data_IF_344838838128
#
_entry.id   IF_344838838128
#
_cell.length_a   1.000
_cell.length_b   1.000
_cell.length_c   1.000
_cell.angle_alpha   90.00
_cell.angle_beta   90.00
_cell.angle_gamma   90.00
#
_symmetry.space_group_name_H-M   'P 1'
#
loop_
_entity.id
_entity.type
_entity.pdbx_description
1 polymer ?
#
# COMPACT_ATOMS: atom_id res chain seq x y z
N UNK A 1 5.80 7.76 16.73
CA UNK A 1 5.73 8.52 15.64
C UNK A 1 4.15 9.38 15.37
N UNK A 2 3.36 10.04 15.26
CA UNK A 2 2.58 10.28 14.33
C UNK A 2 2.41 9.91 12.97
N UNK A 3 1.30 9.61 12.68
CA UNK A 3 0.31 9.13 11.12
C UNK A 3 1.19 10.13 10.01
N UNK A 4 1.82 11.12 9.80
CA UNK A 4 2.00 12.43 9.11
C UNK A 4 3.54 11.74 9.13
N UNK A 5 4.15 11.18 10.23
CA UNK A 5 5.77 10.75 10.28
C UNK A 5 5.78 9.73 9.32
N UNK A 6 4.72 8.34 9.98
CA UNK A 6 4.91 7.08 9.13
C UNK A 6 4.86 7.57 7.71
N UNK A 7 3.61 8.38 7.18
CA UNK A 7 3.28 8.68 5.78
C UNK A 7 4.96 9.11 5.16
N UNK A 8 5.20 10.02 5.30
CA UNK A 8 6.40 10.58 5.24
C UNK A 8 7.39 9.55 5.35
N UNK A 9 7.95 8.96 6.14
CA UNK A 9 9.38 8.33 6.28
C UNK A 9 9.11 7.06 5.31
N UNK A 10 7.62 6.99 4.83
CA UNK A 10 7.50 5.51 4.00
C UNK A 10 7.71 6.27 2.76
N UNK A 11 7.27 7.81 2.34
CA UNK A 11 7.64 7.93 1.01
C UNK A 11 8.77 8.73 0.73
N UNK A 12 9.59 8.97 1.28
CA UNK A 12 10.90 9.43 1.66
C UNK A 12 11.97 7.85 1.28
N UNK A 13 11.40 7.05 2.00
CA UNK A 13 12.04 5.45 2.05
C UNK A 13 12.56 5.30 0.47
N UNK A 14 11.49 5.15 -0.08
CA UNK A 14 10.80 4.26 -1.10
C UNK A 14 11.20 5.59 -2.60
N UNK A 15 11.21 6.93 -2.05
CA UNK A 15 12.30 7.89 -3.18
C UNK A 15 13.79 7.59 -3.43
N UNK A 16 14.12 7.42 -2.21
CA UNK A 16 15.21 7.34 -1.97
C UNK A 16 15.67 5.67 -3.19
N UNK A 17 15.11 5.16 -2.48
CA UNK A 17 14.97 3.50 -3.70
C UNK A 17 14.47 3.72 -5.32
N UNK A 18 14.28 4.67 -6.08
CA UNK A 18 14.12 5.38 -7.50
C UNK A 18 12.65 5.05 -7.58
N UNK A 19 11.90 4.64 -6.21
CA UNK A 19 10.34 5.10 -7.02
C UNK A 19 9.95 6.55 -7.16
N UNK A 20 8.67 6.73 -8.28
CA UNK A 20 7.97 7.85 -8.58
C UNK A 20 7.21 8.35 -7.06
N UNK A 21 7.10 9.16 -6.28
CA UNK A 21 5.76 9.53 -5.32
C UNK A 21 4.05 9.88 -6.42
N UNK A 22 3.45 8.77 -6.03
CA UNK A 22 2.43 8.97 -6.96
C UNK A 22 1.11 9.49 -5.93
N UNK A 23 0.10 10.23 -6.24
CA UNK A 23 -0.80 10.60 -5.81
C UNK A 23 -1.90 9.96 -5.32
N UNK A 24 -2.66 9.80 -3.89
CA UNK A 24 -4.35 8.90 -3.85
C UNK A 24 -4.99 9.49 -5.05
N UNK A 25 -5.25 7.87 -5.12
CA UNK A 25 -6.58 8.35 -6.41
C UNK A 25 -7.91 8.90 -5.52
N UNK A 26 -9.18 8.99 -6.28
CA UNK A 26 -10.26 9.43 -5.25
C UNK A 26 -11.11 8.26 -4.75
N UNK A 27 -11.37 7.90 -3.73
CA UNK A 27 -11.72 7.15 -3.89
C UNK A 27 -13.10 6.25 -4.21
N UNK A 28 -13.97 7.31 -4.74
CA UNK A 28 -14.87 6.54 -6.04
C UNK A 28 -14.00 6.70 -6.99
N UNK A 29 -14.57 5.08 -7.33
CA UNK A 29 -13.53 4.88 -9.21
C UNK A 29 -14.34 5.51 -10.23
N UNK A 30 -13.97 5.96 -10.79
CA UNK A 30 -14.45 6.60 -12.12
C UNK A 30 -14.52 5.87 -13.26
N UNK A 31 -13.39 4.59 -14.04
CA UNK A 31 -12.71 3.60 -14.88
C UNK A 31 -12.75 2.35 -14.30
N UNK A 32 -13.15 2.09 -13.26
CA UNK A 32 -13.33 -0.08 -13.19
C UNK A 32 -15.08 0.31 -12.27
N UNK A 33 -15.49 -0.55 -13.38
CA UNK A 33 -17.01 -0.71 -13.21
C UNK A 33 -16.99 -1.72 -12.05
N UNK A 34 -15.61 -2.65 -12.02
CA UNK A 34 -16.02 -3.58 -10.90
C UNK A 34 -15.86 -3.16 -9.56
N UNK A 35 -15.32 -2.28 -9.30
CA UNK A 35 -15.20 -1.58 -8.02
C UNK A 35 -16.41 -0.18 -7.89
N UNK A 36 -16.89 -0.66 -6.46
CA UNK A 36 -17.90 0.85 -5.90
C UNK A 36 -16.76 2.05 -5.61
N UNK A 37 -15.80 1.52 -4.15
CA UNK A 37 -14.50 2.47 -4.03
C UNK A 37 -12.92 1.84 -4.09
N UNK A 38 -12.40 2.51 -4.50
CA UNK A 38 -10.92 2.02 -3.95
C UNK A 38 -10.79 1.34 -2.69
N UNK A 39 -10.37 0.32 -3.05
CA UNK A 39 -10.52 -0.46 -1.44
C UNK A 39 -8.56 -0.96 -1.18
N UNK A 40 -7.86 -0.96 -2.31
CA UNK A 40 -6.49 -1.42 -1.24
C UNK A 40 -5.56 -0.29 -2.71
N UNK A 41 -4.40 -0.22 -2.02
CA UNK A 41 -3.51 0.77 -2.95
C UNK A 41 -2.79 0.07 -3.97
N UNK A 42 -3.10 -1.35 -4.89
CA UNK A 42 -2.90 -1.80 -6.24
C UNK A 42 -4.37 -1.53 -6.84
N UNK A 43 -5.41 -0.91 -6.83
CA UNK A 43 -6.39 -0.92 -7.65
C UNK A 43 -6.26 0.07 -8.61
N UNK A 44 -5.90 1.58 -8.39
CA UNK A 44 -5.73 2.35 -9.24
C UNK A 44 -4.64 2.13 -10.51
N UNK A 45 -3.56 0.98 -10.13
CA UNK A 45 -2.59 0.27 -11.37
C UNK A 45 -3.06 -1.05 -11.67
N UNK A 46 -4.17 -1.26 -11.47
CA UNK A 46 -4.55 -3.09 -12.04
C UNK A 46 -5.11 -2.58 -13.10
N UNK A 47 -4.75 -2.02 -13.94
CA UNK A 47 -4.75 -1.73 -15.76
C UNK A 47 -2.94 -1.69 -15.85
N UNK A 48 -1.93 -1.91 -15.50
CA UNK A 48 -0.65 -2.15 -15.29
C UNK A 48 -0.30 -3.45 -15.18
N UNK A 49 -0.77 -4.01 -14.29
CA UNK A 49 -0.67 -5.48 -13.71
C UNK A 49 -1.16 -6.42 -14.51
N UNK A 50 -1.70 -6.00 -15.16
CA UNK A 50 -3.24 -6.80 -16.47
C UNK A 50 -2.33 -6.92 -17.74
N UNK A 51 -1.38 -5.82 -17.74
CA UNK A 51 -1.09 -5.74 -18.82
C UNK A 51 -1.42 -4.33 -20.10
N UNK A 52 -2.76 -4.19 -19.66
CA UNK A 52 -3.51 -3.23 -20.49
C UNK A 52 -2.90 -1.71 -20.60
N UNK A 53 -2.12 -1.57 -19.69
CA UNK A 53 -1.57 0.30 -20.03
C UNK A 53 -0.15 -0.27 -19.62
N UNK A 54 0.87 0.31 -20.32
CA UNK A 54 1.94 0.41 -20.13
C UNK A 54 2.54 1.68 -18.96
N UNK A 55 3.31 1.16 -18.02
CA UNK A 55 3.36 2.28 -16.51
C UNK A 55 4.54 3.14 -17.18
N UNK A 56 3.82 4.36 -17.12
CA UNK A 56 5.23 5.59 -17.47
C UNK A 56 6.56 5.39 -16.36
N UNK A 57 6.38 4.59 -15.30
CA UNK A 57 7.13 4.65 -14.23
C UNK A 57 7.20 3.28 -13.58
N UNK A 58 8.12 2.69 -13.79
CA UNK A 58 8.07 1.09 -13.02
C UNK A 58 8.48 0.86 -11.96
N UNK A 59 8.55 2.41 -10.68
CA UNK A 59 8.91 1.90 -9.82
C UNK A 59 7.65 3.20 -9.02
N UNK A 60 6.57 2.47 -8.33
CA UNK A 60 5.61 3.82 -8.08
C UNK A 60 5.29 3.85 -5.99
N UNK A 61 5.66 4.42 -5.73
CA UNK A 61 5.45 4.20 -4.22
C UNK A 61 4.30 5.54 -4.24
N UNK A 62 3.24 5.16 -2.97
CA UNK A 62 2.05 6.37 -2.70
C UNK A 62 1.82 5.75 -0.97
N UNK A 63 0.52 7.00 -0.74
CA UNK A 63 0.22 6.12 0.38
C UNK A 63 -1.49 6.77 -0.44
N UNK A 64 -2.44 5.91 -0.31
CA UNK A 64 -4.00 5.53 -0.74
C UNK A 64 -4.64 5.25 0.42
N UNK A 65 -5.55 6.32 0.22
CA UNK A 65 -7.05 6.44 1.20
C UNK A 65 -7.51 5.27 0.22
N UNK A 66 -8.29 4.23 1.26
CA UNK A 66 -9.38 3.07 0.98
C UNK A 66 -10.41 2.80 1.67
N UNK A 67 -11.38 2.46 1.17
CA UNK A 67 -12.48 2.21 1.90
C UNK A 67 -13.23 1.03 1.68
N UNK A 68 -13.52 -0.10 2.89
CA UNK A 68 -13.58 -1.31 2.88
C UNK A 68 -14.95 -1.52 3.40
N UNK A 69 -16.24 -1.28 2.95
CA UNK A 69 -17.38 -1.78 3.18
C UNK A 69 -18.44 -2.27 2.46
N UNK A 70 -17.87 -3.30 1.05
CA UNK A 70 -18.56 -3.32 0.24
C UNK A 70 -17.33 -4.76 -0.67
N UNK A 71 -18.12 -5.74 -0.98
CA UNK A 71 -17.17 -6.71 -2.00
C UNK A 71 -16.48 -7.93 -0.93
N UNK A 72 -15.54 -8.42 -2.08
CA UNK A 72 -14.75 -9.23 -1.25
C UNK A 72 -14.24 -9.17 -0.38
N UNK A 73 -13.50 -7.66 0.02
CA UNK A 73 -12.72 -6.86 0.75
C UNK A 73 -13.52 -6.67 1.76
N UNK A 74 -14.51 -7.07 2.72
CA UNK A 74 -15.54 -6.41 3.08
C UNK A 74 -15.09 -6.28 5.14
N UNK A 75 -14.70 -5.41 5.43
CA UNK A 75 -14.12 -5.50 7.27
C UNK A 75 -15.43 -5.44 7.91
N UNK A 76 -16.52 -5.31 7.40
CA UNK A 76 -17.81 -4.53 8.49
C UNK A 76 -18.18 -5.25 9.87
N UNK A 77 -17.87 -6.87 9.80
CA UNK A 77 -17.96 -7.11 10.39
C UNK A 77 -17.18 -7.40 12.07
N UNK A 78 -15.66 -6.98 11.64
CA UNK A 78 -14.61 -6.76 12.24
C UNK A 78 -14.15 -5.44 13.29
N UNK A 79 -15.32 -4.50 11.93
CA UNK A 79 -14.96 -3.45 12.67
C UNK A 79 -15.77 -2.97 13.86
N UNK A 80 -15.10 -2.71 15.24
CA UNK A 80 -15.77 -1.95 16.43
C UNK A 80 -15.91 -3.14 16.89
N UNK A 81 -15.22 -4.37 16.75
CA UNK A 81 -15.22 -5.62 17.36
C UNK A 81 -13.51 -6.26 18.10
N UNK A 82 -12.52 -5.27 16.97
CA UNK A 82 -10.83 -5.65 17.34
C UNK A 82 -10.36 -3.88 17.10
N UNK A 83 -9.12 -4.01 17.42
CA UNK A 83 -8.87 -2.37 17.68
C UNK A 83 -7.81 -2.13 16.51
N UNK A 84 -8.22 -3.15 15.15
CA UNK A 84 -6.71 -2.83 14.17
C UNK A 84 -7.83 -2.91 12.62
N UNK A 85 -8.95 -3.22 12.54
CA UNK A 85 -9.85 -3.21 11.77
C UNK A 85 -10.77 -2.16 11.44
N UNK A 86 -10.11 -1.43 9.86
CA UNK A 86 -11.26 0.00 9.63
C UNK A 86 -11.91 0.25 8.92
N UNK A 87 -12.52 0.83 8.30
CA UNK A 87 -13.70 0.82 7.31
C UNK A 87 -12.96 1.60 6.21
N UNK A 88 -12.66 2.66 6.93
CA UNK A 88 -11.40 3.79 5.87
C UNK A 88 -10.03 4.07 7.02
N UNK A 89 -8.81 3.97 5.87
CA UNK A 89 -7.45 3.79 6.22
C UNK A 89 -6.90 4.26 5.24
N UNK A 90 -5.57 4.47 4.86
CA UNK A 90 -4.19 4.71 4.36
C UNK A 90 -3.73 3.32 3.95
N UNK A 91 -3.63 3.04 2.90
CA UNK A 91 -2.64 1.47 2.26
C UNK A 91 -0.84 2.41 1.68
N UNK A 92 0.04 2.17 3.05
CA UNK A 92 1.24 2.75 2.24
C UNK A 92 1.61 1.55 0.83
N UNK A 93 1.61 1.91 -0.04
CA UNK A 93 1.83 0.93 -0.98
C UNK A 93 3.55 1.26 -1.68
N UNK A 94 3.90 0.29 -2.03
CA UNK A 94 5.46 0.29 -3.39
C UNK A 94 4.99 -0.99 -4.62
N UNK A 95 5.05 0.39 -5.47
CA UNK A 95 4.60 -1.17 -6.48
C UNK A 95 5.84 -0.78 -7.75
N UNK A 96 6.12 -2.15 -8.44
CA UNK A 96 7.31 -2.79 -9.38
C UNK A 96 6.46 -2.85 -10.53
N UNK A 97 6.62 -2.40 -11.77
CA UNK A 97 6.25 -2.97 -12.94
C UNK A 97 6.82 -3.96 -13.60
N UNK A 98 7.35 -4.99 -13.65
CA UNK A 98 8.28 -5.59 -14.02
C UNK A 98 9.85 -4.88 -13.98
N UNK A 99 10.17 -4.23 -13.02
CA UNK A 99 11.05 -4.06 -12.41
C UNK A 99 12.01 -4.65 -11.44
N UNK A 100 12.01 -4.56 -9.82
CA UNK A 100 12.12 -5.37 -9.21
C UNK A 100 11.07 -6.57 -8.68
N UNK A 101 11.57 -7.87 -8.14
CA UNK A 101 10.54 -8.72 -7.00
C UNK A 101 11.01 -9.02 -5.63
N UNK A 102 11.06 -10.29 -5.38
CA UNK A 102 10.61 -10.81 -3.91
C UNK A 102 11.72 -10.15 -2.80
N UNK A 103 13.19 -10.64 -3.65
CA UNK A 103 14.46 -10.32 -2.89
C UNK A 103 14.54 -8.56 -2.32
N UNK A 104 14.50 -7.90 -3.47
CA UNK A 104 14.61 -6.44 -3.14
C UNK A 104 13.30 -5.53 -1.88
N UNK A 105 12.21 -6.43 -2.45
CA UNK A 105 11.26 -6.04 -1.31
C UNK A 105 10.92 -6.69 -0.03
N UNK A 106 11.50 -7.78 0.16
CA UNK A 106 11.67 -8.40 1.02
C UNK A 106 13.03 -7.72 2.24
N UNK A 107 13.53 -7.35 1.07
CA UNK A 107 15.37 -6.26 1.76
C UNK A 107 14.83 -5.02 2.21
N UNK A 108 14.01 -4.24 1.35
CA UNK A 108 13.35 -2.83 1.65
C UNK A 108 12.90 -3.13 2.54
N UNK A 109 11.54 -4.01 2.78
CA UNK A 109 10.23 -4.24 3.91
C UNK A 109 11.47 -4.33 5.08
N UNK A 110 12.19 -5.09 5.49
CA UNK A 110 13.28 -5.01 6.30
C UNK A 110 13.93 -4.38 6.99
N UNK A 111 14.54 -3.33 5.74
CA UNK A 111 15.24 -2.25 6.21
C UNK A 111 14.47 -0.64 6.45
N UNK A 112 13.05 -0.80 6.25
CA UNK A 112 12.10 0.36 6.26
C UNK A 112 11.80 -0.15 8.03
N UNK A 113 11.24 -1.18 7.99
CA UNK A 113 10.78 -1.66 9.68
C UNK A 113 11.48 -1.55 10.62
N UNK A 114 12.98 -1.82 10.81
CA UNK A 114 13.98 -1.96 11.64
C UNK A 114 14.55 -0.94 11.76
N UNK A 115 15.14 -0.33 10.63
CA UNK A 115 16.17 1.40 10.56
C UNK A 115 15.03 1.99 10.62
N UNK A 116 14.36 2.55 9.41
CA UNK A 116 13.33 3.71 9.40
C UNK A 116 12.25 3.43 10.51
N UNK A 117 11.79 2.98 11.06
CA UNK A 117 10.68 2.68 11.61
C UNK A 117 11.15 2.50 12.97
N UNK A 118 12.41 1.68 13.36
CA UNK A 118 12.87 1.09 14.32
C UNK A 118 12.19 0.16 15.60
N UNK A 119 11.45 -0.52 14.34
CA UNK A 119 10.22 -1.79 14.92
C UNK A 119 11.41 -2.85 15.55
N UNK A 120 11.62 -3.68 16.58
CA UNK A 120 11.91 -4.50 17.13
C UNK A 120 12.59 -5.48 16.36
N UNK A 121 13.19 -6.49 15.71
CA UNK A 121 13.25 -7.36 14.83
C UNK A 121 12.48 -8.32 15.33
N UNK A 122 12.64 -8.86 16.51
CA UNK A 122 12.08 -10.00 17.43
C UNK A 122 10.49 -9.49 17.16
N UNK A 123 10.02 -8.77 16.89
CA UNK A 123 8.51 -8.55 16.89
C UNK A 123 7.50 -9.22 15.95
N UNK A 124 8.24 -9.57 14.94
CA UNK A 124 7.52 -9.96 13.32
C UNK A 124 8.03 -11.74 13.39
N UNK A 125 7.68 -12.45 14.67
CA UNK A 125 7.75 -14.06 14.83
C UNK A 125 5.77 -14.27 14.14
N UNK A 126 5.34 -14.43 12.86
CA UNK A 126 4.57 -15.25 13.15
C UNK A 126 4.76 -16.78 13.60
N UNK A 127 3.87 -17.09 14.83
CA UNK A 127 3.43 -18.26 15.42
C UNK A 127 2.92 -19.29 14.70
N UNK A 128 3.75 -20.34 13.87
CA UNK A 128 3.74 -20.96 13.37
C UNK A 128 2.95 -22.46 14.42
#
# INVERSE_FOLDING_TARGET
>A
MNSNEVRKKFLDFFEKKKHKIGQSSPIVSKNDPSLMFINSGMAPFKDYFLNQENPKNKRIANSQKCLRVSGKHNDLAEVGHDTYHHTFFEMLGNWSFGDYFKEDAINWSWELLTREYGINPKIGRAHV
#
